data_IF_834904253206
#
_entry.id   IF_834904253206
#
_cell.length_a   1.000
_cell.length_b   1.000
_cell.length_c   1.000
_cell.angle_alpha   90.00
_cell.angle_beta   90.00
_cell.angle_gamma   90.00
#
_symmetry.space_group_name_H-M   'P 1'
#
loop_
_entity.id
_entity.type
_entity.pdbx_description
1 polymer ?
#
# COMPACT_ATOMS: atom_id res chain seq x y z
N UNK A 1 -18.35 10.76 -9.32
CA UNK A 1 -19.39 9.27 -8.40
C UNK A 1 -18.09 9.28 -8.09
N UNK A 2 -18.48 8.07 -6.67
CA UNK A 2 -17.20 7.39 -5.80
C UNK A 2 -17.10 5.91 -6.77
N UNK A 3 -15.91 5.26 -7.00
CA UNK A 3 -15.43 4.45 -8.08
C UNK A 3 -16.35 3.20 -7.14
N UNK A 4 -16.64 3.06 -6.23
CA UNK A 4 -17.12 2.15 -5.53
C UNK A 4 -18.52 2.16 -6.10
N UNK A 5 -19.49 3.33 -6.60
CA UNK A 5 -20.68 3.36 -7.23
C UNK A 5 -20.85 3.12 -8.43
N UNK A 6 -19.72 2.83 -9.23
CA UNK A 6 -19.45 2.33 -10.88
C UNK A 6 -19.13 0.68 -10.57
N UNK A 7 -18.59 0.24 -9.52
CA UNK A 7 -17.94 -1.24 -9.27
C UNK A 7 -19.29 -1.89 -9.10
N UNK A 8 -20.15 -0.94 -8.20
CA UNK A 8 -21.78 -1.37 -7.91
C UNK A 8 -22.91 -1.57 -8.87
N UNK A 9 -22.84 -0.30 -9.68
CA UNK A 9 -23.16 -0.15 -11.23
C UNK A 9 -23.06 -1.19 -11.92
N UNK A 10 -21.83 -2.03 -11.47
CA UNK A 10 -21.40 -2.96 -13.11
C UNK A 10 -22.03 -4.28 -12.30
N UNK A 11 -21.98 -4.37 -10.96
CA UNK A 11 -22.57 -5.48 -9.87
C UNK A 11 -23.81 -5.70 -10.38
N UNK A 12 -24.44 -4.47 -10.42
CA UNK A 12 -25.69 -4.81 -10.39
C UNK A 12 -26.40 -4.64 -11.98
N UNK A 13 -25.55 -5.04 -12.71
CA UNK A 13 -25.81 -5.45 -14.40
C UNK A 13 -25.69 -6.81 -14.73
N UNK A 14 -25.26 -7.51 -13.61
CA UNK A 14 -24.91 -9.10 -13.20
C UNK A 14 -25.71 -9.73 -12.36
N UNK A 15 -26.04 -8.59 -11.32
CA UNK A 15 -27.51 -9.25 -10.20
C UNK A 15 -28.15 -7.78 -10.13
N UNK A 16 -29.05 -7.31 -10.35
CA UNK A 16 -29.89 -6.41 -9.88
C UNK A 16 -29.90 -6.57 -8.40
N UNK A 17 -30.15 -7.16 -7.32
CA UNK A 17 -29.92 -6.79 -6.23
C UNK A 17 -28.27 -7.12 -5.73
N UNK A 18 -27.29 -7.10 -6.18
CA UNK A 18 -26.26 -6.89 -5.66
C UNK A 18 -25.77 -5.69 -4.38
N UNK A 19 -25.04 -6.26 -4.22
CA UNK A 19 -25.11 -5.25 -2.97
C UNK A 19 -23.69 -5.09 -2.94
N UNK A 20 -22.19 -4.31 -2.15
CA UNK A 20 -21.15 -4.85 -2.02
C UNK A 20 -20.94 -5.13 -0.30
N UNK A 21 -19.74 -5.93 -0.56
CA UNK A 21 -19.16 -7.00 0.85
C UNK A 21 -18.80 -5.72 1.69
N UNK A 22 -18.79 -6.11 2.90
CA UNK A 22 -17.78 -5.44 4.00
C UNK A 22 -16.65 -5.37 3.48
N UNK A 23 -16.22 -4.30 3.89
CA UNK A 23 -14.57 -3.86 3.46
C UNK A 23 -14.01 -4.94 4.10
N UNK A 24 -13.94 -5.54 5.49
CA UNK A 24 -12.96 -6.36 6.70
C UNK A 24 -13.59 -7.93 5.47
N UNK A 25 -14.60 -7.95 5.02
CA UNK A 25 -14.97 -9.48 3.87
C UNK A 25 -14.27 -9.37 2.48
N UNK A 26 -14.24 -8.40 2.11
CA UNK A 26 -13.28 -7.94 0.75
C UNK A 26 -11.97 -8.31 1.20
N UNK A 27 -11.44 -7.50 2.28
CA UNK A 27 -10.05 -7.37 2.58
C UNK A 27 -9.62 -8.70 2.79
N UNK A 28 -10.33 -9.85 4.18
CA UNK A 28 -9.89 -11.46 4.03
C UNK A 28 -10.11 -11.57 2.85
N UNK A 29 -11.09 -11.39 1.62
CA UNK A 29 -10.59 -12.16 0.03
C UNK A 29 -10.41 -11.76 -0.44
N UNK A 30 -8.92 -10.99 -0.05
CA UNK A 30 -7.84 -10.42 -1.04
C UNK A 30 -7.06 -11.61 -2.15
N UNK A 31 -7.08 -12.52 -1.35
CA UNK A 31 -5.97 -13.40 -2.58
C UNK A 31 -7.05 -14.08 -3.90
N UNK A 32 -8.23 -13.97 -3.39
CA UNK A 32 -9.35 -14.26 -4.46
C UNK A 32 -9.37 -13.41 -4.64
N UNK A 33 -9.83 -12.13 -4.85
CA UNK A 33 -10.34 -10.92 -5.61
C UNK A 33 -9.03 -10.65 -6.21
N UNK A 34 -8.07 -10.67 -5.80
CA UNK A 34 -6.42 -10.34 -6.43
C UNK A 34 -6.47 -11.48 -7.63
N UNK A 35 -6.86 -12.63 -7.66
CA UNK A 35 -6.54 -13.45 -8.44
C UNK A 35 -7.69 -13.45 -9.85
N UNK A 36 -8.61 -13.65 -9.73
CA UNK A 36 -9.81 -13.04 -10.36
C UNK A 36 -9.08 -11.45 -11.23
N UNK A 37 -9.16 -10.82 -10.71
CA UNK A 37 -8.66 -9.29 -11.02
C UNK A 37 -7.57 -9.32 -12.05
N UNK A 38 -6.68 -10.44 -11.82
CA UNK A 38 -5.40 -10.43 -12.39
C UNK A 38 -5.51 -11.69 -13.28
N UNK A 39 -6.53 -12.23 -13.40
CA UNK A 39 -6.64 -13.46 -14.47
C UNK A 39 -5.22 -14.65 -13.69
N UNK A 40 -5.18 -14.97 -12.61
CA UNK A 40 -4.04 -15.49 -12.15
C UNK A 40 -5.07 -17.18 -11.70
N UNK A 41 -4.15 -17.87 -11.54
CA UNK A 41 -4.66 -19.31 -11.43
C UNK A 41 -5.89 -19.32 -10.33
N UNK A 42 -6.96 -19.55 -9.91
CA UNK A 42 -7.25 -20.89 -10.89
C UNK A 42 -8.16 -20.63 -12.10
N UNK A 43 -8.14 -19.02 -12.16
CA UNK A 43 -8.91 -17.90 -12.88
C UNK A 43 -8.37 -18.67 -14.60
N UNK A 44 -8.83 -18.97 -15.42
CA UNK A 44 -7.89 -18.68 -16.55
C UNK A 44 -7.57 -17.76 -17.16
N UNK A 45 -5.37 -17.85 -17.48
CA UNK A 45 -4.90 -16.20 -17.73
C UNK A 45 -5.36 -16.05 -19.16
N UNK A 46 -5.73 -14.41 -19.20
CA UNK A 46 -6.46 -13.86 -20.21
C UNK A 46 -5.52 -12.70 -20.68
N UNK A 47 -4.75 -12.57 -21.82
CA UNK A 47 -4.40 -11.55 -22.17
C UNK A 47 -4.92 -10.81 -23.39
N UNK A 48 -4.91 -9.06 -23.23
CA UNK A 48 -5.41 -8.99 -21.50
C UNK A 48 -6.14 -9.27 -20.78
N UNK A 49 -5.84 -9.21 -19.63
CA UNK A 49 -7.03 -9.76 -18.45
C UNK A 49 -8.49 -8.44 -18.65
N UNK A 50 -9.60 -8.67 -18.76
CA UNK A 50 -10.84 -7.87 -19.15
C UNK A 50 -11.10 -7.26 -18.02
N UNK A 51 -10.40 -7.67 -16.79
CA UNK A 51 -10.70 -6.88 -15.16
C UNK A 51 -10.32 -5.64 -15.28
N UNK A 52 -10.96 -4.61 -14.51
CA UNK A 52 -10.41 -3.19 -14.15
C UNK A 52 -10.89 -2.84 -12.72
N UNK A 53 -10.22 -1.95 -12.57
CA UNK A 53 -10.80 -1.27 -10.88
C UNK A 53 -12.31 -1.49 -10.57
N UNK A 54 -12.94 -1.29 -11.53
CA UNK A 54 -14.23 -1.12 -11.26
C UNK A 54 -15.03 -2.62 -11.67
N UNK A 55 -14.20 -3.97 -11.42
CA UNK A 55 -14.95 -4.93 -12.10
C UNK A 55 -15.28 -5.53 -11.12
N UNK A 56 -16.50 -5.83 -10.84
CA UNK A 56 -17.51 -7.09 -9.34
C UNK A 56 -16.79 -8.43 -9.34
N UNK A 57 -16.20 -8.92 -7.86
CA UNK A 57 -15.98 -9.94 -7.85
C UNK A 57 -16.90 -10.72 -6.76
N UNK A 58 -17.14 -11.29 -7.51
CA UNK A 58 -18.68 -12.56 -6.45
C UNK A 58 -17.68 -12.83 -5.00
N UNK A 59 -18.23 -13.45 -4.44
CA UNK A 59 -18.03 -13.11 -3.10
C UNK A 59 -19.04 -13.69 -2.03
N UNK A 60 -18.90 -14.77 -1.07
CA UNK A 60 -19.79 -15.43 -0.35
C UNK A 60 -19.70 -14.49 0.99
N UNK A 61 -20.24 -13.91 1.81
CA UNK A 61 -20.48 -13.64 3.21
C UNK A 61 -20.46 -14.81 3.92
N UNK A 62 -20.02 -14.08 5.26
CA UNK A 62 -20.13 -15.41 6.12
C UNK A 62 -21.37 -16.19 6.35
N UNK A 63 -22.79 -15.55 6.19
CA UNK A 63 -23.93 -16.32 6.22
C UNK A 63 -24.45 -16.70 4.88
N UNK A 64 -23.83 -17.29 3.92
CA UNK A 64 -23.86 -17.52 2.52
C UNK A 64 -24.36 -16.67 1.84
N UNK A 65 -24.34 -15.27 2.46
CA UNK A 65 -24.57 -14.05 0.88
C UNK A 65 -23.92 -14.26 0.22
N UNK A 66 -24.64 -14.18 -1.04
CA UNK A 66 -23.60 -13.44 -2.22
C UNK A 66 -23.58 -11.95 -2.05
N UNK A 67 -22.44 -11.23 -1.96
CA UNK A 67 -21.97 -9.43 -2.17
C UNK A 67 -20.47 -9.80 -3.20
N UNK A 68 -20.37 -8.72 -3.26
CA UNK A 68 -19.28 -7.79 -4.77
C UNK A 68 -18.15 -7.50 -3.97
N UNK A 69 -17.04 -7.52 -4.08
CA UNK A 69 -16.07 -6.80 -3.71
C UNK A 69 -15.23 -6.26 -4.87
N UNK A 70 -14.92 -5.40 -5.27
CA UNK A 70 -14.20 -3.97 -5.97
C UNK A 70 -12.47 -4.60 -6.60
N UNK A 71 -12.43 -5.17 -7.37
CA UNK A 71 -11.33 -5.80 -8.33
C UNK A 71 -10.14 -4.73 -7.27
N UNK A 72 -10.52 -3.25 -7.66
CA UNK A 72 -9.52 -2.11 -6.49
C UNK A 72 -8.73 -2.83 -5.47
N UNK A 73 -9.78 -3.52 -4.84
CA UNK A 73 -9.77 -3.31 -3.00
C UNK A 73 -8.65 -4.30 -2.66
N UNK A 74 -8.39 -5.39 -3.41
CA UNK A 74 -6.81 -6.12 -3.43
C UNK A 74 -5.43 -5.17 -4.15
N UNK A 75 -5.61 -4.45 -5.18
CA UNK A 75 -4.75 -4.23 -5.93
C UNK A 75 -4.73 -2.53 -4.75
N UNK A 76 -5.28 -2.03 -3.86
CA UNK A 76 -4.96 -1.35 -2.90
C UNK A 76 -4.53 -2.15 -1.39
N UNK A 77 -3.40 -3.02 -1.57
CA UNK A 77 -2.58 -3.51 -0.11
C UNK A 77 -1.19 -2.71 -0.67
N UNK A 78 -0.92 -1.74 -1.89
CA UNK A 78 0.33 -1.22 -1.84
C UNK A 78 0.05 0.07 -2.91
N UNK A 79 -1.15 1.33 -2.26
CA UNK A 79 -1.51 2.37 -2.92
C UNK A 79 -0.31 3.53 -2.76
N UNK A 80 -0.11 4.30 -3.54
CA UNK A 80 0.49 5.36 -3.91
C UNK A 80 0.11 6.19 -3.84
N UNK A 81 -0.27 7.76 -2.73
CA UNK A 81 -0.44 8.98 -3.13
C UNK A 81 -0.11 10.01 -4.35
N UNK A 82 -1.43 10.33 -5.15
CA UNK A 82 -0.19 11.36 -5.91
C UNK A 82 -1.47 12.91 -5.67
N UNK A 83 -0.40 13.47 -6.77
CA UNK A 83 -0.91 15.01 -6.45
C UNK A 83 -2.36 15.44 -7.03
N UNK A 84 -2.81 14.66 -7.82
CA UNK A 84 -4.41 15.11 -9.00
C UNK A 84 -5.47 13.93 -8.70
N UNK A 85 -5.14 13.23 -7.50
CA UNK A 85 -6.70 12.38 -7.27
C UNK A 85 -5.86 10.76 -6.82
N UNK A 86 -6.75 9.80 -6.56
CA UNK A 86 -7.05 8.95 -5.73
C UNK A 86 -5.28 7.90 -6.27
N UNK A 87 -5.47 7.40 -4.90
CA UNK A 87 -3.57 6.59 -4.94
C UNK A 87 -4.06 5.51 -5.79
N UNK A 88 -2.86 5.53 -6.91
CA UNK A 88 -2.49 4.09 -7.53
C UNK A 88 -1.22 3.03 -7.21
N UNK A 89 -1.74 1.27 -7.59
CA UNK A 89 -0.94 1.02 -7.09
C UNK A 89 0.41 1.08 -7.22
N UNK A 90 1.36 0.91 -6.42
CA UNK A 90 2.92 1.19 -6.44
C UNK A 90 3.76 0.25 -8.31
N UNK A 91 3.13 -0.58 -8.24
CA UNK A 91 3.19 -1.42 -9.99
C UNK A 91 2.97 -0.80 -11.54
N UNK A 92 2.32 0.47 -10.85
CA UNK A 92 1.58 1.20 -12.33
C UNK A 92 2.44 2.27 -12.58
N UNK A 93 3.50 2.84 -11.47
CA UNK A 93 4.40 4.38 -11.36
C UNK A 93 5.58 3.98 -12.87
N UNK A 94 5.83 4.81 -13.44
CA UNK A 94 7.03 4.52 -14.30
C UNK A 94 7.59 5.81 -13.62
N UNK A 95 9.28 5.62 -14.28
CA UNK A 95 10.16 7.05 -14.01
C UNK A 95 9.61 8.28 -14.83
N UNK A 96 9.40 9.27 -14.19
CA UNK A 96 8.86 10.76 -14.39
C UNK A 96 7.39 10.37 -14.26
N UNK A 97 6.76 9.75 -13.73
CA UNK A 97 5.24 9.96 -13.09
C UNK A 97 5.55 10.66 -11.87
N UNK A 98 4.26 11.24 -11.39
CA UNK A 98 4.17 12.19 -9.93
C UNK A 98 3.95 11.46 -8.71
N UNK A 99 4.39 11.75 -7.75
CA UNK A 99 3.98 11.27 -6.42
C UNK A 99 3.87 12.18 -5.19
N UNK A 100 2.85 12.04 -4.40
CA UNK A 100 2.60 12.87 -2.90
C UNK A 100 3.89 12.20 -2.26
N UNK A 101 4.87 13.26 -2.08
CA UNK A 101 6.39 12.84 -0.92
C UNK A 101 6.50 14.02 -0.20
N UNK A 102 7.16 14.12 1.05
CA UNK A 102 7.46 14.33 2.23
C UNK A 102 8.35 14.44 3.02
N UNK A 103 9.09 16.09 3.44
CA UNK A 103 10.20 15.17 4.63
C UNK A 103 9.47 14.84 6.27
N UNK A 104 10.41 15.08 6.67
CA UNK A 104 10.24 14.98 8.67
C UNK A 104 9.18 15.86 8.87
N UNK A 105 9.15 17.04 8.12
CA UNK A 105 7.58 18.08 8.60
C UNK A 105 6.37 17.69 7.92
N UNK A 106 5.99 16.59 7.32
CA UNK A 106 4.46 16.11 6.68
C UNK A 106 4.55 17.20 5.27
N UNK A 107 5.83 18.05 4.74
CA UNK A 107 4.91 19.05 4.17
C UNK A 107 4.65 18.37 2.50
N UNK A 108 3.74 18.13 2.16
CA UNK A 108 3.43 16.93 0.94
C UNK A 108 3.53 18.16 -0.29
N UNK A 109 4.44 17.28 -1.24
CA UNK A 109 4.65 18.17 -3.06
C UNK A 109 4.62 17.49 -3.40
N UNK A 110 4.71 17.65 -4.69
CA UNK A 110 4.39 16.82 -5.98
C UNK A 110 6.18 16.37 -6.18
N UNK A 111 6.46 15.25 -6.20
CA UNK A 111 7.80 15.09 -6.48
C UNK A 111 7.73 13.66 -7.61
N UNK A 112 8.54 14.10 -8.86
CA UNK A 112 8.65 12.81 -9.65
C UNK A 112 9.14 11.50 -9.29
N UNK A 113 8.98 10.35 -9.72
CA UNK A 113 9.53 9.00 -9.51
C UNK A 113 11.08 9.22 -10.16
N UNK A 114 11.86 9.02 -9.81
CA UNK A 114 13.13 8.97 -10.54
C UNK A 114 14.02 7.09 -10.34
N UNK A 115 13.19 6.30 -9.84
CA UNK A 115 13.52 4.89 -9.90
C UNK A 115 12.20 4.07 -9.57
N UNK A 116 11.76 3.29 -10.33
CA UNK A 116 10.76 2.21 -10.98
C UNK A 116 11.19 1.03 -11.10
N UNK A 117 10.56 -0.04 -10.42
CA UNK A 117 11.53 -1.59 -10.46
C UNK A 117 11.06 -2.66 -9.75
N UNK A 118 10.42 -3.78 -10.28
CA UNK A 118 9.75 -4.69 -9.41
C UNK A 118 9.63 -6.10 -9.94
N UNK A 119 9.68 -7.13 -9.58
CA UNK A 119 9.71 -8.62 -9.91
C UNK A 119 8.56 -9.08 -10.54
N UNK A 120 7.89 -8.61 -11.64
CA UNK A 120 6.84 -9.38 -12.21
C UNK A 120 6.69 -11.02 -12.46
N UNK A 121 6.51 -12.03 -11.17
CA UNK A 121 6.77 -13.44 -11.34
C UNK A 121 7.89 -14.00 -11.89
N UNK A 122 8.58 -14.93 -11.18
CA UNK A 122 9.43 -15.79 -11.94
C UNK A 122 9.52 -16.54 -10.24
N UNK A 123 9.82 -18.49 -10.75
CA UNK A 123 9.65 -19.16 -9.86
C UNK A 123 10.63 -19.01 -8.68
N UNK A 124 11.37 -18.02 -8.06
CA UNK A 124 12.28 -17.55 -7.24
C UNK A 124 11.64 -17.15 -5.79
N UNK A 125 12.05 -17.57 -4.60
CA UNK A 125 11.69 -17.01 -3.67
C UNK A 125 11.76 -15.79 -3.41
N UNK A 126 10.61 -15.01 -3.53
CA UNK A 126 10.69 -13.15 -3.22
C UNK A 126 10.87 -13.05 -2.56
N UNK A 127 11.07 -11.78 -1.95
CA UNK A 127 11.41 -11.23 -0.68
C UNK A 127 10.16 -11.60 0.54
N UNK A 128 10.49 -11.94 1.87
CA UNK A 128 9.30 -11.96 2.70
C UNK A 128 7.99 -10.82 2.71
N UNK A 129 7.28 -11.00 2.59
CA UNK A 129 5.87 -9.98 2.86
C UNK A 129 5.28 -10.10 3.78
N UNK A 130 5.04 -9.06 4.45
CA UNK A 130 3.99 -8.89 5.60
C UNK A 130 2.73 -7.95 5.67
N UNK A 131 1.82 -8.31 5.71
CA UNK A 131 0.38 -7.51 5.92
C UNK A 131 0.55 -6.79 7.57
N UNK A 132 0.34 -5.27 7.37
CA UNK A 132 0.04 -4.56 8.39
C UNK A 132 -0.99 -3.72 8.36
N UNK A 133 -1.72 -4.09 9.61
CA UNK A 133 -3.71 -4.27 9.26
C UNK A 133 -3.28 -3.05 10.37
N UNK A 134 -3.69 -1.70 10.69
CA UNK A 134 -4.11 -0.87 11.28
C UNK A 134 -5.62 0.21 11.10
N UNK A 135 -5.71 1.01 12.04
CA UNK A 135 -6.73 1.81 12.19
C UNK A 135 -6.97 3.10 11.95
N UNK A 136 -7.49 4.23 10.70
CA UNK A 136 -7.65 5.40 10.65
C UNK A 136 -8.76 5.64 11.33
N UNK A 137 -8.56 7.35 11.44
CA UNK A 137 -10.48 8.13 11.59
C UNK A 137 -11.67 7.11 10.72
N UNK A 138 -11.16 6.75 9.23
CA UNK A 138 -11.94 6.58 8.59
C UNK A 138 -12.32 4.52 8.77
N UNK A 139 -11.47 4.09 9.50
CA UNK A 139 -11.91 2.81 9.87
C UNK A 139 -10.63 1.94 9.58
N UNK A 140 -10.70 0.31 9.68
CA UNK A 140 -9.50 -0.23 9.17
C UNK A 140 -9.09 -0.15 8.42
N UNK A 141 -7.72 -0.49 7.88
CA UNK A 141 -6.88 -0.44 6.92
C UNK A 141 -5.72 -1.52 6.49
N UNK A 142 -5.33 -1.47 5.69
CA UNK A 142 -3.97 -2.90 5.56
C UNK A 142 -3.21 -2.57 4.23
N UNK A 143 -2.23 -3.30 4.75
CA UNK A 143 -0.66 -2.16 3.47
C UNK A 143 0.06 -3.98 3.17
N UNK A 144 0.29 -4.12 2.36
CA UNK A 144 1.20 -5.58 2.17
C UNK A 144 2.53 -5.03 1.65
N UNK A 145 3.32 -5.52 2.17
CA UNK A 145 4.85 -4.66 1.80
C UNK A 145 5.93 -5.59 2.51
N UNK A 146 6.82 -5.29 1.78
CA UNK A 146 7.88 -6.58 2.21
C UNK A 146 8.40 -6.36 3.69
N UNK A 147 8.88 -7.45 4.43
CA UNK A 147 9.34 -7.30 5.55
C UNK A 147 10.59 -5.99 6.30
N UNK A 148 10.89 -5.78 5.12
CA UNK A 148 12.16 -4.56 5.50
C UNK A 148 11.56 -3.14 4.59
N UNK A 149 10.46 -2.96 4.57
CA UNK A 149 9.52 -1.79 3.99
C UNK A 149 9.60 -0.84 5.36
N UNK A 150 9.46 0.63 5.09
CA UNK A 150 9.70 1.50 6.39
C UNK A 150 8.74 1.96 6.82
N UNK A 151 8.80 2.07 7.51
CA UNK A 151 7.43 2.72 8.52
C UNK A 151 7.56 4.17 9.13
N UNK A 152 7.36 5.46 9.08
CA UNK A 152 7.46 6.40 9.90
C UNK A 152 6.10 6.03 11.01
N UNK A 153 6.98 6.09 12.31
CA UNK A 153 6.44 5.83 13.88
C UNK A 153 6.01 7.15 14.26
N UNK A 154 4.54 7.70 15.13
CA UNK A 154 4.30 8.38 15.86
C UNK A 154 5.88 8.66 16.79
N UNK A 155 5.94 10.17 16.82
CA UNK A 155 7.27 10.56 17.46
C UNK A 155 8.77 10.79 16.42
N UNK A 156 8.64 10.48 14.88
CA UNK A 156 9.26 10.57 13.77
C UNK A 156 10.30 9.72 14.23
N UNK A 157 10.42 8.62 14.31
CA UNK A 157 11.50 7.35 14.49
C UNK A 157 11.15 6.37 13.23
N UNK A 158 11.97 5.68 12.76
CA UNK A 158 11.75 5.16 11.27
C UNK A 158 11.68 3.49 11.99
N UNK A 159 10.98 3.08 11.49
CA UNK A 159 10.97 0.98 11.72
C UNK A 159 10.85 0.49 9.90
N UNK A 160 11.33 -0.61 10.27
CA UNK A 160 11.10 -2.14 9.40
C UNK A 160 9.46 -2.61 9.43
N UNK A 161 8.93 -2.70 8.75
CA UNK A 161 7.27 -3.68 8.67
C UNK A 161 7.85 -5.05 9.60
N UNK A 162 8.66 -5.88 9.47
CA UNK A 162 8.81 -7.08 10.62
C UNK A 162 9.38 -7.04 11.97
N UNK A 163 9.86 -5.29 12.41
CA UNK A 163 9.78 -4.94 13.44
C UNK A 163 8.87 -4.58 14.74
N UNK A 164 7.80 -4.17 13.86
CA UNK A 164 6.85 -3.24 14.43
C UNK A 164 5.65 -4.39 14.94
N UNK A 165 5.67 -3.43 16.79
CA UNK A 165 5.23 -4.09 17.65
C UNK A 165 3.37 -3.76 17.61
N UNK A 166 2.37 -4.64 17.19
CA UNK A 166 1.18 -4.38 17.84
C UNK A 166 0.90 -3.51 19.53
N UNK A 167 0.33 -3.03 19.73
CA UNK A 167 -0.12 -2.19 21.23
C UNK A 167 1.13 -1.62 21.49
N UNK A 168 2.18 -1.13 21.07
CA UNK A 168 3.60 -0.78 21.31
C UNK A 168 3.47 0.45 20.36
N UNK A 169 4.09 0.08 19.15
CA UNK A 169 4.06 0.67 17.50
C UNK A 169 3.42 1.85 17.45
N UNK A 170 2.83 2.81 16.93
CA UNK A 170 2.46 3.08 15.99
C UNK A 170 2.37 3.96 15.13
N UNK A 171 1.86 3.92 13.77
CA UNK A 171 2.17 4.49 13.11
C UNK A 171 2.34 6.23 13.03
N UNK A 172 2.70 6.66 11.78
CA UNK A 172 2.11 8.27 11.83
C UNK A 172 1.12 8.08 10.43
N UNK A 173 -0.05 8.89 10.35
CA UNK A 173 -0.64 9.19 9.66
C UNK A 173 -0.31 10.19 8.17
N UNK A 174 -1.12 10.18 7.41
CA UNK A 174 -0.43 11.84 6.50
C UNK A 174 -0.58 13.05 7.11
N UNK A 175 -1.54 12.93 7.78
CA UNK A 175 -1.39 14.24 8.73
C UNK A 175 -0.96 14.50 9.70
N UNK A 176 0.25 13.55 10.34
CA UNK A 176 0.94 13.88 11.35
C UNK A 176 0.39 12.63 12.83
N UNK A 177 -1.04 12.50 12.25
CA UNK A 177 -1.14 11.87 13.71
C UNK A 177 -0.80 10.26 14.00
N UNK A 178 -1.53 10.40 15.30
CA UNK A 178 -0.59 8.47 15.57
C UNK A 178 -2.02 7.68 15.12
N UNK A 179 -1.29 6.85 14.75
CA UNK A 179 -2.12 5.50 13.75
C UNK A 179 -2.02 4.26 14.80
N UNK A 180 -3.17 3.31 15.00
CA UNK A 180 -2.96 2.24 15.97
C UNK A 180 -2.60 1.36 15.17
N UNK A 181 -1.65 0.67 15.13
CA UNK A 181 -1.54 -0.89 14.78
C UNK A 181 -2.02 -1.85 15.32
N UNK A 182 -3.17 -2.23 14.70
CA UNK A 182 -4.14 -4.02 14.79
C UNK A 182 -2.93 -4.97 14.26
N UNK A 183 -2.61 -5.53 13.54
CA UNK A 183 -1.92 -6.39 13.75
C UNK A 183 -0.61 -6.58 12.64
N UNK A 184 0.23 -7.19 12.56
CA UNK A 184 1.72 -7.19 11.45
C UNK A 184 0.98 -9.03 11.45
N UNK A 185 1.39 -9.70 9.94
CA UNK A 185 1.29 -10.78 10.05
C UNK A 185 1.76 -11.07 8.39
N UNK A 186 2.99 -12.70 8.92
CA UNK A 186 3.60 -12.93 7.68
C UNK A 186 2.57 -13.38 6.29
N UNK A 187 3.07 -12.78 5.24
CA UNK A 187 2.36 -13.21 4.00
C UNK A 187 2.63 -14.76 3.42
N UNK A 188 2.42 -15.40 3.23
CA UNK A 188 2.54 -17.18 2.47
C UNK A 188 2.28 -16.33 1.24
N UNK A 189 3.52 -16.28 0.19
CA UNK A 189 3.31 -16.44 -1.35
C UNK A 189 4.63 -15.60 -1.96
N UNK A 190 4.58 -15.70 -3.57
CA UNK A 190 5.65 -15.65 -4.42
C UNK A 190 5.17 -14.11 -4.51
N UNK A 191 6.15 -13.18 -3.82
CA UNK A 191 5.90 -11.67 -4.00
C UNK A 191 6.27 -10.87 -5.04
N UNK A 192 5.47 -10.94 -5.88
CA UNK A 192 5.77 -9.58 -6.43
C UNK A 192 5.72 -8.36 -5.79
N UNK A 193 6.72 -7.70 -5.97
CA UNK A 193 7.67 -6.65 -5.52
C UNK A 193 7.72 -5.74 -6.16
N UNK A 194 7.26 -4.44 -6.13
CA UNK A 194 8.11 -3.17 -7.42
C UNK A 194 8.05 -1.97 -5.94
N UNK A 195 8.91 -1.40 -6.42
CA UNK A 195 10.00 -0.49 -5.57
C UNK A 195 9.99 0.94 -6.60
N UNK A 196 9.46 1.77 -5.73
CA UNK A 196 9.54 2.93 -5.88
C UNK A 196 10.37 3.93 -5.58
N UNK A 197 11.14 5.19 -6.19
CA UNK A 197 11.88 6.32 -5.23
C UNK A 197 11.88 7.46 -6.31
N UNK A 198 11.86 8.33 -5.08
CA UNK A 198 11.82 10.09 -5.99
C UNK A 198 13.56 10.28 -5.73
N UNK A 199 14.10 9.44 -6.02
CA UNK A 199 15.72 9.12 -6.07
C UNK A 199 16.34 8.13 -6.60
N UNK A 200 16.98 8.10 -7.56
CA UNK A 200 17.77 7.33 -8.09
C UNK A 200 19.11 6.92 -6.73
N UNK A 201 19.34 7.75 -5.92
CA UNK A 201 20.15 7.83 -5.10
C UNK A 201 20.17 7.09 -3.59
N UNK A 202 20.86 6.32 -2.87
CA UNK A 202 20.51 5.96 -0.89
C UNK A 202 20.05 7.02 -0.53
N UNK A 203 19.11 7.45 0.02
CA UNK A 203 18.52 8.60 0.84
C UNK A 203 19.66 9.16 1.70
N UNK A 204 19.90 10.03 2.14
CA UNK A 204 20.69 10.44 3.48
C UNK A 204 19.80 11.39 4.13
N UNK A 205 18.38 11.47 3.28
CA UNK A 205 17.98 12.08 4.85
C UNK A 205 16.22 11.57 4.82
N UNK A 206 15.33 12.54 5.05
CA UNK A 206 13.53 12.23 5.07
C UNK A 206 13.49 13.02 4.31
N UNK A 207 13.99 14.50 3.45
CA UNK A 207 13.06 14.90 2.62
C UNK A 207 13.33 14.49 1.02
N UNK A 208 11.78 14.94 0.65
CA UNK A 208 11.15 14.02 -0.80
C UNK A 208 10.96 12.65 -0.60
N UNK A 209 11.38 11.80 0.55
CA UNK A 209 11.82 10.15 0.61
C UNK A 209 10.60 9.29 1.41
N UNK A 210 9.56 10.15 2.01
CA UNK A 210 8.36 10.34 2.61
C UNK A 210 6.75 9.79 1.87
N UNK A 211 6.44 9.21 1.29
CA UNK A 211 5.32 8.51 0.86
C UNK A 211 3.46 8.65 1.53
N UNK A 212 2.86 8.86 0.94
CA UNK A 212 1.57 8.97 1.55
C UNK A 212 1.30 7.51 0.97
N UNK A 213 1.62 6.44 1.84
CA UNK A 213 1.01 4.61 1.37
C UNK A 213 -0.43 5.14 2.45
N UNK A 214 -1.55 4.96 1.82
CA UNK A 214 -3.00 4.79 2.37
C UNK A 214 -3.34 5.66 3.37
N UNK A 215 -3.19 6.66 3.75
CA UNK A 215 -3.07 7.59 5.01
C UNK A 215 -2.01 6.52 5.83
N UNK A 216 -1.30 6.14 5.53
CA UNK A 216 -0.05 6.41 6.48
C UNK A 216 1.47 6.66 5.93
N UNK A 217 2.40 7.02 6.58
CA UNK A 217 3.71 7.57 5.58
C UNK A 217 4.77 6.25 6.01
N UNK A 218 5.34 6.33 4.95
CA UNK A 218 6.51 5.32 4.46
C UNK A 218 7.35 5.53 3.97
N UNK A 219 8.66 4.45 3.76
CA UNK A 219 9.50 5.09 3.09
C UNK A 219 9.41 4.71 1.98
N UNK A 220 10.29 5.76 0.90
CA UNK A 220 10.78 5.06 -0.40
C UNK A 220 11.46 4.12 -0.37
N UNK A 221 11.80 3.64 -1.89
CA UNK A 221 12.52 2.52 -1.60
C UNK A 221 14.48 2.99 -1.58
N UNK A 222 14.62 4.01 -2.04
CA UNK A 222 16.07 4.65 -1.53
C UNK A 222 15.93 5.08 0.18
N UNK A 223 14.83 5.15 0.50
CA UNK A 223 15.38 5.60 1.83
C UNK A 223 15.22 4.07 2.66
N UNK A 224 14.65 3.06 1.97
CA UNK A 224 14.53 1.77 2.54
C UNK A 224 16.02 0.93 2.18
N UNK A 225 16.63 1.51 1.92
CA UNK A 225 17.69 1.20 1.35
C UNK A 225 19.20 1.80 2.13
N UNK A 226 18.69 3.08 2.63
CA UNK A 226 19.56 3.58 3.77
C UNK A 226 19.82 2.59 5.16
N UNK A 227 20.57 2.70 5.92
CA UNK A 227 21.14 2.41 7.01
C UNK A 227 20.38 3.10 8.13
N UNK A 228 18.83 2.22 8.22
CA UNK A 228 18.42 2.80 9.20
C UNK A 228 18.27 2.36 10.84
N UNK A 229 19.41 2.34 11.39
CA UNK A 229 19.72 2.19 12.93
C UNK A 229 18.78 3.25 13.73
N UNK A 230 18.24 2.60 14.70
CA UNK A 230 17.07 2.92 15.45
C UNK A 230 17.98 4.59 15.70
N UNK A 231 17.39 5.30 15.38
CA UNK A 231 17.85 6.56 16.13
C UNK A 231 18.70 7.15 15.66
N UNK A 232 20.06 6.93 15.11
CA UNK A 232 21.01 7.13 13.91
C UNK A 232 20.66 8.57 12.96
N UNK A 233 19.86 7.71 11.87
CA UNK A 233 19.10 9.14 10.87
C UNK A 233 18.96 10.02 11.79
N UNK A 234 17.68 9.98 12.65
CA UNK A 234 17.28 11.09 13.39
C UNK A 234 18.05 12.28 14.20
N UNK A 235 19.26 11.46 14.86
CA UNK A 235 20.11 12.19 15.62
C UNK A 235 21.14 12.71 14.88
N UNK A 236 21.26 12.03 13.71
CA UNK A 236 22.31 13.00 12.27
C UNK A 236 21.38 14.73 11.80
N UNK A 237 20.16 14.30 12.00
CA UNK A 237 19.00 15.38 11.34
C UNK A 237 19.02 16.37 12.86
N UNK A 238 18.71 16.17 13.69
CA UNK A 238 18.82 16.91 15.06
C UNK A 238 20.25 17.99 15.39
N UNK A 239 21.14 17.60 14.63
CA UNK A 239 22.51 18.27 14.73
C UNK A 239 23.12 18.64 13.42
N UNK A 240 22.06 19.14 12.26
CA UNK A 240 22.33 19.99 11.29
C UNK A 240 21.15 20.97 11.65
N UNK A 241 21.93 22.15 12.62
CA UNK A 241 21.54 23.62 12.66
C UNK A 241 21.45 24.00 10.98
N UNK A 242 20.28 25.20 10.91
CA UNK A 242 20.34 25.71 9.66
C UNK A 242 21.52 27.18 9.22
N UNK A 243 21.93 26.51 8.09
CA UNK A 243 23.28 27.73 7.54
C UNK A 243 22.33 29.35 7.62
#
# INVERSE_FOLDING_TARGET
MSDRGKCLENARKLDPKAKLCDESLCAQMGRHVHAFCNCLPPYPPQKPCPYGPDSPVPVYGPRGELCYCCCRDVASYRPVAVPDGEARPVEDFRVGDQVLAAGGDLDWSARPVEFSDGAETGEEEGPAMVLVRYRLASGEAALAVTADHVFLLAGGRLARAASLVPGRDRLTSAEGGPVEIVSVEPMEGVGRHHHIATSAQIATGLDGHLLNSKGVVTGDWALQCAEIEDGALVQRMSQAEPA
#
